data_IF_105532835703
#
_entry.id   IF_105532835703
#
_cell.length_a   1.000
_cell.length_b   1.000
_cell.length_c   1.000
_cell.angle_alpha   90.00
_cell.angle_beta   90.00
_cell.angle_gamma   90.00
#
_symmetry.space_group_name_H-M   'P 1'
#
loop_
_entity.id
_entity.type
_entity.pdbx_description
1 polymer ?
#
# COMPACT_ATOMS: atom_id res chain seq x y z
N UNK A 1 27.44 -38.86 -55.64
CA UNK A 1 27.54 -37.74 -54.97
C UNK A 1 27.64 -37.35 -53.85
N UNK A 2 29.43 -37.04 -53.17
CA UNK A 2 29.68 -37.10 -52.02
C UNK A 2 29.49 -35.59 -51.36
N UNK A 3 28.49 -35.20 -50.62
CA UNK A 3 28.42 -34.46 -49.72
C UNK A 3 29.74 -33.59 -49.07
N UNK A 4 30.59 -32.34 -50.01
CA UNK A 4 31.85 -32.61 -48.64
C UNK A 4 31.90 -32.02 -47.54
N UNK A 5 32.51 -32.52 -46.79
CA UNK A 5 32.72 -32.09 -45.05
C UNK A 5 32.49 -30.49 -45.19
N UNK A 6 32.95 -29.94 -45.96
CA UNK A 6 32.88 -28.42 -45.87
C UNK A 6 31.39 -28.22 -46.05
N UNK A 7 30.83 -28.85 -47.35
CA UNK A 7 29.36 -28.59 -47.91
C UNK A 7 28.21 -28.88 -46.03
N UNK A 8 28.91 -30.04 -45.53
CA UNK A 8 28.20 -30.62 -44.16
C UNK A 8 28.00 -29.45 -42.92
N UNK A 9 29.48 -28.48 -43.09
CA UNK A 9 29.36 -27.91 -41.98
C UNK A 9 28.78 -26.46 -42.02
N UNK A 10 28.61 -26.15 -43.05
CA UNK A 10 28.20 -24.66 -43.78
C UNK A 10 26.51 -24.86 -43.45
N UNK A 11 25.96 -26.03 -44.11
CA UNK A 11 24.12 -26.29 -43.35
C UNK A 11 24.27 -26.15 -41.79
N UNK A 12 25.40 -27.02 -41.19
CA UNK A 12 25.09 -26.97 -39.51
C UNK A 12 24.91 -25.25 -38.94
N UNK A 13 26.12 -24.77 -39.53
CA UNK A 13 26.03 -23.37 -39.73
C UNK A 13 24.78 -22.54 -39.43
N UNK A 14 24.30 -22.76 -41.15
CA UNK A 14 23.11 -22.10 -41.28
C UNK A 14 22.08 -22.35 -40.45
N UNK A 15 22.05 -23.96 -39.87
CA UNK A 15 20.96 -24.25 -39.60
C UNK A 15 21.08 -23.80 -37.99
N UNK A 16 22.03 -23.81 -37.45
CA UNK A 16 22.27 -23.16 -35.82
C UNK A 16 21.98 -21.28 -35.41
N UNK A 17 22.04 -20.33 -37.15
CA UNK A 17 21.74 -19.48 -37.09
C UNK A 17 19.70 -19.33 -37.17
N UNK A 18 19.48 -19.86 -38.22
CA UNK A 18 17.97 -20.02 -37.76
C UNK A 18 17.45 -19.99 -36.39
N UNK A 19 17.82 -20.67 -35.77
CA UNK A 19 17.20 -21.03 -34.40
C UNK A 19 17.61 -20.10 -33.53
N UNK A 20 18.30 -19.35 -33.59
CA UNK A 20 19.09 -17.79 -32.79
C UNK A 20 17.41 -16.69 -33.31
N UNK A 21 17.04 -16.66 -34.46
CA UNK A 21 16.06 -15.49 -34.77
C UNK A 21 14.64 -15.64 -34.44
N UNK A 22 14.27 -16.79 -34.08
CA UNK A 22 12.81 -16.82 -33.27
C UNK A 22 12.59 -16.52 -31.66
N UNK A 23 13.26 -16.27 -31.10
CA UNK A 23 13.26 -15.96 -29.74
C UNK A 23 13.48 -14.89 -29.45
N UNK A 24 12.37 -13.72 -29.10
CA UNK A 24 11.78 -12.37 -28.96
C UNK A 24 10.41 -12.46 -29.43
N UNK A 25 9.34 -13.30 -29.29
CA UNK A 25 7.89 -12.47 -29.00
C UNK A 25 8.00 -11.62 -27.43
N UNK A 26 8.99 -10.67 -27.53
CA UNK A 26 7.93 -9.87 -25.66
C UNK A 26 7.03 -9.18 -25.88
N UNK A 27 5.92 -10.69 -26.00
CA UNK A 27 4.43 -10.20 -25.51
C UNK A 27 4.73 -9.59 -24.34
N UNK A 28 4.98 -8.66 -23.86
CA UNK A 28 5.63 -8.29 -22.41
C UNK A 28 4.33 -8.35 -21.45
N UNK A 29 4.45 -9.27 -20.55
CA UNK A 29 3.67 -9.48 -19.36
C UNK A 29 4.42 -8.40 -18.43
N UNK A 30 3.72 -7.50 -18.09
CA UNK A 30 3.75 -6.57 -17.30
C UNK A 30 3.50 -7.53 -16.19
N UNK A 31 4.41 -7.72 -15.34
CA UNK A 31 4.76 -8.55 -13.83
C UNK A 31 4.19 -7.58 -12.69
N UNK A 32 2.64 -7.90 -12.35
CA UNK A 32 2.05 -6.69 -11.94
C UNK A 32 2.29 -7.55 -10.14
N UNK A 33 3.58 -7.33 -9.88
CA UNK A 33 3.94 -7.47 -8.66
C UNK A 33 3.81 -5.99 -7.64
N UNK A 34 3.09 -6.38 -6.52
CA UNK A 34 2.49 -4.94 -5.86
C UNK A 34 3.45 -5.77 -4.66
N UNK A 35 3.63 -4.25 -3.72
CA UNK A 35 4.32 -4.39 -2.37
C UNK A 35 3.23 -5.33 -1.61
N UNK A 36 3.88 -5.93 -0.67
CA UNK A 36 3.55 -6.51 0.65
C UNK A 36 1.89 -6.00 1.04
N UNK A 37 1.01 -6.60 1.46
CA UNK A 37 -0.29 -6.64 1.96
C UNK A 37 -0.89 -5.88 0.24
N UNK A 38 -1.12 -6.03 -0.63
CA UNK A 38 -1.36 -5.08 -1.82
C UNK A 38 -1.50 -6.20 -2.75
N UNK A 39 -2.99 -6.21 -3.59
CA UNK A 39 -3.02 -6.91 -5.04
C UNK A 39 -3.35 -6.66 -6.11
N UNK A 40 -2.71 -6.45 -7.21
CA UNK A 40 -3.57 -5.95 -8.27
C UNK A 40 -4.73 -5.84 -8.65
N UNK A 41 -5.47 -4.83 -8.69
CA UNK A 41 -6.38 -5.05 -9.54
C UNK A 41 -7.16 -4.46 -10.11
N UNK A 42 -8.02 -4.63 -11.57
CA UNK A 42 -8.52 -3.40 -12.80
C UNK A 42 -9.10 -1.92 -12.12
N UNK A 43 -9.97 -2.33 -11.23
CA UNK A 43 -10.50 -1.38 -10.80
C UNK A 43 -10.41 -1.09 -9.81
N UNK A 44 -9.65 -0.32 -9.10
CA UNK A 44 -9.58 0.31 -7.48
C UNK A 44 -10.19 1.03 -6.94
N UNK A 45 -10.84 1.05 -6.15
CA UNK A 45 -11.97 1.24 -4.36
C UNK A 45 -11.29 2.19 -4.39
N UNK A 46 -11.52 3.30 -3.44
CA UNK A 46 -10.97 4.12 -2.32
C UNK A 46 -10.32 3.29 -1.06
N UNK A 47 -8.96 3.56 -0.75
CA UNK A 47 -8.26 2.77 0.29
C UNK A 47 -8.48 3.50 1.42
N UNK A 48 -8.13 3.06 2.48
CA UNK A 48 -8.14 3.81 4.14
C UNK A 48 -6.99 3.86 4.23
N UNK A 49 -6.87 5.10 5.07
CA UNK A 49 -5.35 5.40 5.89
C UNK A 49 -5.38 5.39 7.49
N UNK A 50 -4.55 5.68 8.22
CA UNK A 50 -3.98 5.74 9.23
C UNK A 50 -5.27 6.81 10.35
N UNK A 51 -5.58 8.43 9.57
CA UNK A 51 -6.61 8.99 9.19
C UNK A 51 -8.30 8.86 9.17
N UNK A 52 -8.25 7.79 8.19
CA UNK A 52 -9.49 7.79 8.19
C UNK A 52 -9.33 5.91 7.30
N UNK A 53 -9.40 5.21 8.60
CA UNK A 53 -9.24 3.58 7.98
C UNK A 53 -10.46 2.97 7.17
N UNK A 54 -11.55 3.40 7.30
CA UNK A 54 -13.06 3.19 7.16
C UNK A 54 -13.78 4.47 5.60
N UNK A 55 -13.10 4.61 4.87
CA UNK A 55 -13.68 5.80 4.09
C UNK A 55 -15.09 5.54 3.15
N UNK A 56 -15.95 6.37 3.40
CA UNK A 56 -16.82 6.00 2.63
C UNK A 56 -16.44 6.06 1.20
N UNK A 57 -16.51 4.96 0.51
CA UNK A 57 -16.03 4.91 -1.27
C UNK A 57 -17.50 5.16 -1.84
N UNK A 58 -17.05 5.85 -3.17
CA UNK A 58 -18.45 6.17 -4.28
C UNK A 58 -18.41 4.57 -4.96
N UNK A 59 -18.82 4.49 -5.81
CA UNK A 59 -19.04 3.12 -6.79
C UNK A 59 -18.07 3.35 -7.84
N UNK A 60 -17.20 4.61 -7.90
CA UNK A 60 -16.28 5.36 -9.26
C UNK A 60 -15.25 3.76 -9.19
N UNK A 61 -14.29 3.59 -10.06
CA UNK A 61 -13.24 2.64 -10.42
C UNK A 61 -11.80 3.70 -10.22
N UNK A 62 -11.33 3.84 -9.39
CA UNK A 62 -9.75 4.54 -10.09
C UNK A 62 -9.20 3.36 -11.00
N UNK A 63 -7.89 4.20 -11.94
CA UNK A 63 -7.27 3.21 -12.52
C UNK A 63 -6.68 1.85 -12.29
N UNK A 64 -6.15 1.10 -13.09
CA UNK A 64 -6.01 0.15 -12.62
C UNK A 64 -4.52 0.06 -11.87
N UNK A 65 -4.43 -0.70 -10.71
CA UNK A 65 -3.10 -0.52 -9.68
C UNK A 65 -3.05 -1.75 -8.55
N UNK A 66 -1.89 -1.43 -7.88
CA UNK A 66 -1.84 -2.05 -6.50
C UNK A 66 -2.99 -1.54 -5.52
N UNK A 67 -3.83 -2.27 -5.43
CA UNK A 67 -4.98 -1.93 -4.12
C UNK A 67 -4.52 -2.56 -2.55
N UNK A 68 -4.85 -1.61 -1.61
CA UNK A 68 -4.56 -1.95 -0.36
C UNK A 68 -5.92 -1.56 0.43
N UNK A 69 -7.10 -3.09 0.71
CA UNK A 69 -8.21 -2.98 0.65
C UNK A 69 -8.55 -3.33 2.37
N UNK A 70 -9.25 -2.00 2.50
CA UNK A 70 -9.23 -1.94 3.94
C UNK A 70 -10.31 -3.04 4.54
N UNK A 71 -11.22 -3.41 3.69
CA UNK A 71 -12.08 -5.10 4.43
C UNK A 71 -11.06 -6.27 4.42
N UNK A 72 -9.74 -5.60 4.25
CA UNK A 72 -9.15 -6.79 4.46
C UNK A 72 -7.93 -6.49 5.87
N UNK A 73 -8.65 -5.33 6.61
CA UNK A 73 -7.93 -4.92 7.77
C UNK A 73 -6.99 -3.56 7.56
N UNK A 74 -6.04 -3.64 6.27
CA UNK A 74 -4.91 -3.12 5.70
C UNK A 74 -5.15 -1.11 5.58
N UNK A 75 -4.54 -0.63 6.17
CA UNK A 75 -4.35 0.92 5.48
C UNK A 75 -3.28 1.24 4.77
N UNK A 76 -2.93 2.66 4.05
CA UNK A 76 -2.30 2.95 3.74
C UNK A 76 -1.78 4.12 4.29
N UNK A 77 -0.15 3.77 5.07
CA UNK A 77 0.13 4.74 5.29
C UNK A 77 1.71 5.02 5.03
N UNK A 78 2.54 6.57 4.21
CA UNK A 78 3.26 6.62 3.49
C UNK A 78 3.97 5.83 2.74
N UNK A 79 3.03 5.60 1.68
CA UNK A 79 3.10 4.50 0.69
C UNK A 79 3.37 3.14 0.89
N UNK A 80 2.92 2.48 2.00
CA UNK A 80 2.84 1.57 2.51
C UNK A 80 1.61 0.49 2.50
N UNK A 81 1.12 -0.91 2.39
CA UNK A 81 -0.21 -1.16 3.22
C UNK A 81 0.21 -1.89 4.44
N UNK A 82 -0.12 -1.35 5.43
CA UNK A 82 -0.26 -1.65 6.86
C UNK A 82 -1.53 -2.54 7.33
N UNK A 83 -1.25 -3.68 8.16
CA UNK A 83 -2.37 -3.86 9.18
C UNK A 83 -3.13 -1.89 9.56
N UNK A 84 -4.02 -2.39 10.21
CA UNK A 84 -5.06 -1.56 10.47
C UNK A 84 -4.05 -1.15 11.87
N UNK A 85 -4.56 -2.21 12.48
CA UNK A 85 -3.96 -1.71 14.30
C UNK A 85 -2.34 -1.66 14.24
N UNK A 86 -1.76 -1.67 13.51
CA UNK A 86 -0.04 -1.22 13.21
C UNK A 86 -0.18 0.83 12.97
N UNK A 87 -1.34 1.17 12.51
CA UNK A 87 -1.45 2.60 12.89
C UNK A 87 -1.57 2.37 14.55
N UNK A 88 -0.26 3.41 14.77
CA UNK A 88 -0.11 3.63 16.02
C UNK A 88 -1.77 4.26 16.90
N UNK A 89 -2.05 3.94 17.65
CA UNK A 89 -3.60 4.56 17.93
C UNK A 89 -2.37 6.15 18.01
N UNK A 90 -3.61 7.55 17.97
CA UNK A 90 -3.44 8.38 18.80
C UNK A 90 -2.40 8.46 19.90
N UNK A 91 -1.37 8.12 20.09
CA UNK A 91 -0.35 7.85 21.13
C UNK A 91 -1.56 9.15 22.38
N UNK A 92 -2.02 8.66 23.46
CA UNK A 92 -2.04 9.94 24.57
C UNK A 92 -1.19 10.89 24.54
N UNK A 93 0.10 10.28 24.55
CA UNK A 93 1.02 11.21 24.75
C UNK A 93 0.78 12.04 23.24
N UNK A 94 0.80 11.73 22.23
CA UNK A 94 0.31 13.19 20.99
C UNK A 94 -0.35 14.22 21.27
N UNK A 95 -1.11 13.65 22.23
CA UNK A 95 -2.98 14.76 22.60
C UNK A 95 -1.94 15.96 23.42
N UNK A 96 -1.06 15.73 23.69
CA UNK A 96 -0.76 17.03 24.42
C UNK A 96 1.11 17.73 24.01
N UNK A 97 1.15 17.15 22.43
CA UNK A 97 2.45 17.36 21.67
C UNK A 97 2.48 18.52 21.05
N UNK A 98 2.93 19.28 21.33
CA UNK A 98 2.84 20.95 21.08
C UNK A 98 1.75 22.11 21.90
N UNK A 99 0.86 21.23 22.69
CA UNK A 99 0.06 22.12 23.51
C UNK A 99 1.12 22.98 24.61
N UNK A 100 0.59 24.23 24.94
CA UNK A 100 1.21 24.92 25.68
C UNK A 100 0.16 25.31 26.95
N UNK A 101 0.21 24.88 28.04
CA UNK A 101 -0.63 25.14 29.29
C UNK A 101 0.54 26.63 29.86
N UNK A 102 -1.04 26.99 30.83
CA UNK A 102 -0.37 28.07 31.42
C UNK A 102 0.39 28.00 32.52
N UNK A 103 1.71 28.56 33.12
CA UNK A 103 2.12 28.30 34.30
C UNK A 103 1.38 27.90 35.68
N UNK A 104 1.68 27.08 36.29
CA UNK A 104 0.92 26.70 37.34
C UNK A 104 -0.37 25.67 36.81
N UNK A 105 -0.35 24.83 35.80
CA UNK A 105 -1.25 23.63 35.09
C UNK A 105 0.09 22.79 34.04
N UNK A 106 -0.68 21.71 34.05
CA UNK A 106 -0.16 20.64 33.15
C UNK A 106 -1.23 20.32 32.02
N UNK A 107 -0.54 19.65 31.29
CA UNK A 107 -1.55 19.04 30.00
C UNK A 107 -1.61 17.70 30.50
N UNK A 108 -2.89 17.08 30.28
CA UNK A 108 -3.41 16.33 30.41
C UNK A 108 -4.40 15.52 29.62
N UNK A 109 -4.46 14.68 29.00
CA UNK A 109 -5.48 13.96 28.32
C UNK A 109 -6.52 13.91 28.65
N UNK A 110 -8.28 14.49 28.18
CA UNK A 110 -9.14 13.73 28.55
C UNK A 110 -10.22 13.96 27.61
N UNK A 111 -11.42 12.21 27.71
CA UNK A 111 -11.87 11.82 26.84
C UNK A 111 -13.32 12.70 26.62
N UNK A 112 -13.62 13.46 25.44
CA UNK A 112 -14.82 14.42 25.47
C UNK A 112 -15.81 13.53 25.72
N UNK A 113 -16.42 13.60 26.77
CA UNK A 113 -17.50 13.12 27.37
C UNK A 113 -19.19 13.58 26.77
N UNK A 114 -20.39 13.18 26.59
CA UNK A 114 -20.58 11.88 26.13
C UNK A 114 -19.52 11.30 25.03
N UNK A 115 -19.06 10.09 24.83
CA UNK A 115 -18.58 9.67 23.66
C UNK A 115 -19.49 9.82 22.59
N UNK A 116 -19.79 10.64 21.53
CA UNK A 116 -21.03 10.59 20.28
C UNK A 116 -20.64 9.61 19.66
N UNK A 117 -19.88 8.49 19.56
CA UNK A 117 -19.81 7.41 19.24
C UNK A 117 -18.98 5.63 19.25
N UNK A 118 -19.46 5.13 20.00
CA UNK A 118 -19.25 4.19 20.80
C UNK A 118 -18.69 2.83 19.88
N UNK A 119 -18.47 3.02 18.39
CA UNK A 119 -18.02 2.31 17.63
C UNK A 119 -17.20 2.46 17.66
N UNK A 120 -16.24 3.57 18.14
CA UNK A 120 -15.22 4.21 17.72
C UNK A 120 -13.69 4.49 19.01
N UNK A 121 -12.42 4.48 18.66
CA UNK A 121 -12.31 4.76 20.34
C UNK A 121 -12.34 6.20 20.69
N UNK A 122 -12.83 6.32 21.85
CA UNK A 122 -13.10 8.00 22.46
C UNK A 122 -12.26 9.17 22.01
N UNK A 123 -12.51 10.01 21.52
CA UNK A 123 -11.31 11.33 21.09
C UNK A 123 -11.05 11.88 22.53
N UNK A 124 -9.70 11.83 22.58
CA UNK A 124 -9.00 12.71 23.74
C UNK A 124 -8.63 14.21 22.79
N UNK A 125 -8.57 14.74 23.67
CA UNK A 125 -8.37 16.76 23.91
C UNK A 125 -7.21 16.61 24.75
N UNK A 126 -6.37 17.60 24.20
CA UNK A 126 -5.77 18.30 25.21
C UNK A 126 -6.37 19.18 26.26
N UNK A 127 -6.38 19.10 27.64
CA UNK A 127 -6.74 19.58 28.76
C UNK A 127 -5.61 20.53 29.61
N UNK A 128 -5.86 21.38 29.85
CA UNK A 128 -4.99 22.41 30.93
C UNK A 128 -5.67 21.67 32.39
N UNK A 129 -5.12 20.98 33.13
CA UNK A 129 -5.45 21.00 34.65
C UNK A 129 -4.25 21.76 35.61
N UNK A 130 -5.05 21.84 36.75
CA UNK A 130 -3.98 22.85 37.37
C UNK A 130 -3.42 21.70 38.23
N UNK A 131 -2.02 22.04 38.78
CA UNK A 131 -1.24 21.26 39.82
C UNK A 131 -2.11 20.79 41.34
#
# INVERSE_FOLDING_TARGET
MIVSRQTFLILIIAGVALANVTKLRNGGRVIRDCPENEYFVQCRACEGTCENPEPVCTRMCRPAGCFCNPSDGFVRKNGRCIEKERCRPPNPIDVCKGFKCRAGTYCEPQHVKPCPDLTKPCEEKPVCVHF
#
